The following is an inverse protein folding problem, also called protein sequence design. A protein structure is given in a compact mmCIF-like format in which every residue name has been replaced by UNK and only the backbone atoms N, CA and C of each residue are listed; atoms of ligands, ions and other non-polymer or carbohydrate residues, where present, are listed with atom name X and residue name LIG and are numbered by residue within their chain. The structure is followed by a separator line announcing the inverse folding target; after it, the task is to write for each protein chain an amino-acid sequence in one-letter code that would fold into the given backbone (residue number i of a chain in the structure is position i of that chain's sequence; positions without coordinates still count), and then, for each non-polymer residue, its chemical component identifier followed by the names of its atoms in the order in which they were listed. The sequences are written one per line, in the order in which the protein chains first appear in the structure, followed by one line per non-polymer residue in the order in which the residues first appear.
data_IF_305542269873
#
_entry.id   IF_305542269873
#
_cell.length_a   1.000
_cell.length_b   1.000
_cell.length_c   1.000
_cell.angle_alpha   90.00
_cell.angle_beta   90.00
_cell.angle_gamma   90.00
#
_symmetry.space_group_name_H-M   'P 1'
#
loop_
_entity.id
_entity.type
_entity.pdbx_description
1 polymer ?
#
# COMPACT_ATOMS: atom_id res chain seq x y z
N UNK A 1 5.58 12.53 -10.02
CA UNK A 1 5.59 11.66 -8.96
C UNK A 1 6.88 12.30 -7.75
N UNK A 2 7.94 12.91 -8.10
CA UNK A 2 9.50 13.48 -7.17
C UNK A 2 8.66 13.92 -5.75
N UNK A 3 7.76 14.91 -6.16
CA UNK A 3 7.03 16.27 -5.36
C UNK A 3 6.69 15.48 -4.32
N UNK A 4 5.51 14.45 -4.52
CA UNK A 4 5.03 14.14 -3.46
C UNK A 4 5.82 13.21 -2.57
N UNK A 5 6.88 12.27 -3.16
CA UNK A 5 7.23 11.20 -2.25
C UNK A 5 7.88 11.78 -1.28
N UNK A 6 9.16 13.34 -2.09
CA UNK A 6 10.04 14.03 -0.88
C UNK A 6 9.42 14.72 0.06
N UNK A 7 7.88 15.67 0.01
CA UNK A 7 6.78 15.63 0.84
C UNK A 7 6.59 14.80 1.60
N UNK A 8 6.31 13.06 1.18
CA UNK A 8 5.81 12.33 2.36
C UNK A 8 7.09 12.37 2.92
N UNK A 9 8.32 11.84 2.63
CA UNK A 9 9.70 11.39 3.85
C UNK A 9 10.18 12.49 4.53
N UNK A 10 9.50 14.10 4.33
CA UNK A 10 9.74 15.04 5.57
C UNK A 10 8.49 15.09 6.60
N UNK A 11 7.39 14.28 6.30
CA UNK A 11 6.61 13.97 7.54
C UNK A 11 6.79 13.77 8.51
N UNK A 12 7.57 12.47 8.24
CA UNK A 12 7.91 11.72 9.68
C UNK A 12 9.95 11.57 10.27
N UNK A 13 10.06 11.26 10.92
CA UNK A 13 11.97 11.30 11.38
C UNK A 13 11.43 9.75 11.84
N UNK A 14 11.10 9.18 11.64
CA UNK A 14 11.05 7.46 11.50
C UNK A 14 11.80 7.09 10.37
N UNK A 15 12.76 6.33 10.79
CA UNK A 15 13.44 5.89 9.57
C UNK A 15 12.53 4.34 8.73
N UNK A 16 12.13 3.89 9.84
CA UNK A 16 11.43 2.20 9.37
C UNK A 16 10.09 2.72 9.06
N UNK A 17 9.52 4.00 8.77
CA UNK A 17 8.66 4.68 7.64
C UNK A 17 9.00 5.12 6.54
N UNK A 18 9.73 5.86 6.36
CA UNK A 18 10.50 6.19 5.16
C UNK A 18 11.19 4.99 4.11
N UNK A 19 11.94 4.05 5.01
CA UNK A 19 12.58 2.37 4.23
C UNK A 19 11.07 1.90 4.06
N UNK A 20 9.43 1.69 4.42
CA UNK A 20 8.67 0.96 3.65
C UNK A 20 8.40 1.84 2.63
N UNK A 21 8.50 2.94 2.46
CA UNK A 21 8.02 3.88 1.26
C UNK A 21 8.96 3.65 0.24
N UNK A 22 10.51 3.76 0.30
CA UNK A 22 11.30 2.94 -0.64
C UNK A 22 11.17 1.59 -1.02
N UNK A 23 10.80 0.73 -0.22
CA UNK A 23 10.28 -0.89 -0.13
C UNK A 23 9.29 -0.92 -1.06
N UNK A 24 8.48 0.29 -1.11
CA UNK A 24 6.88 0.42 -2.25
C UNK A 24 7.32 0.93 -3.33
N UNK A 25 8.06 1.81 -3.23
CA UNK A 25 8.06 2.71 -4.57
C UNK A 25 9.19 1.56 -5.60
N UNK A 26 10.39 0.77 -4.75
CA UNK A 26 11.33 0.23 -5.74
C UNK A 26 10.96 -1.53 -5.61
N UNK A 27 9.75 -1.92 -5.14
CA UNK A 27 8.62 -3.27 -5.36
C UNK A 27 9.66 -3.78 -5.01
N UNK A 28 10.34 -3.64 -3.70
CA UNK A 28 11.32 -4.40 -2.98
C UNK A 28 10.59 -6.02 -3.06
N UNK A 29 9.50 -6.06 -2.91
CA UNK A 29 9.14 -7.43 -2.32
C UNK A 29 8.74 -7.93 -3.83
N UNK A 30 9.30 -9.30 -3.30
CA UNK A 30 9.22 -9.95 -4.72
C UNK A 30 7.76 -10.87 -5.27
N UNK A 31 7.35 -10.84 -6.23
CA UNK A 31 5.81 -11.46 -6.17
C UNK A 31 6.04 -12.41 -6.82
N UNK A 32 5.09 -13.58 -6.97
CA UNK A 32 5.21 -15.05 -7.51
C UNK A 32 5.36 -15.38 -9.12
N UNK A 33 5.10 -14.02 -9.70
CA UNK A 33 5.48 -13.92 -11.06
C UNK A 33 6.42 -13.33 -11.68
N UNK A 34 7.78 -12.84 -10.25
CA UNK A 34 8.67 -12.53 -10.53
C UNK A 34 9.89 -13.93 -10.12
N UNK A 35 9.27 -14.44 -8.79
CA UNK A 35 9.82 -15.40 -8.58
C UNK A 35 9.99 -16.76 -9.27
N UNK A 36 8.83 -16.96 -10.44
CA UNK A 36 9.39 -18.09 -11.16
C UNK A 36 10.15 -17.42 -12.66
N UNK A 37 10.37 -16.65 -12.80
CA UNK A 37 11.30 -16.15 -13.86
C UNK A 37 12.86 -16.28 -12.86
N UNK A 38 12.79 -16.26 -12.06
CA UNK A 38 14.32 -16.24 -11.05
C UNK A 38 14.52 -18.11 -11.11
N UNK A 39 13.17 -18.88 -10.74
CA UNK A 39 13.14 -20.00 -10.24
C UNK A 39 12.11 -21.10 -11.31
N UNK A 40 12.17 -21.34 -12.27
CA UNK A 40 11.30 -22.26 -13.10
C UNK A 40 9.91 -22.72 -12.63
N UNK A 41 10.67 -23.44 -11.48
CA UNK A 41 9.45 -24.66 -10.44
C UNK A 41 9.01 -23.91 -9.77
N UNK A 42 8.98 -22.80 -9.66
CA UNK A 42 8.33 -21.79 -8.42
C UNK A 42 6.51 -21.81 -9.27
N UNK A 43 5.39 -21.41 -8.09
CA UNK A 43 4.28 -21.73 -8.61
C UNK A 43 3.94 -19.91 -8.70
N UNK A 44 3.36 -19.73 -9.86
CA UNK A 44 3.29 -18.19 -10.13
C UNK A 44 1.97 -18.05 -9.63
N UNK A 45 1.11 -18.52 -9.42
CA UNK A 45 -0.12 -18.26 -8.86
C UNK A 45 -0.04 -17.22 -7.52
N UNK A 46 -0.59 -16.34 -6.75
CA UNK A 46 -0.94 -15.48 -5.98
C UNK A 46 -0.93 -15.99 -4.54
N UNK A 47 -0.34 -15.74 -3.90
CA UNK A 47 -0.10 -16.20 -2.17
C UNK A 47 -1.02 -16.05 -1.60
N UNK A 48 -1.77 -15.14 -2.04
CA UNK A 48 -3.15 -14.58 -0.64
C UNK A 48 -4.83 -15.49 -1.31
N UNK A 49 -5.07 -15.27 -2.16
CA UNK A 49 -5.79 -16.34 -3.45
C UNK A 49 -5.77 -17.26 -3.44
N UNK A 50 -4.86 -17.65 -4.11
CA UNK A 50 -4.60 -18.95 -4.84
C UNK A 50 -5.17 -19.54 -6.30
N UNK A 51 -5.56 -18.44 -6.52
CA UNK A 51 -5.96 -18.55 -8.03
C UNK A 51 -4.90 -17.76 -8.92
N UNK A 52 -5.93 -16.42 -8.79
CA UNK A 52 -4.77 -15.49 -10.31
C UNK A 52 -3.43 -15.38 -10.16
N UNK A 53 -3.00 -15.26 -10.86
CA UNK A 53 -1.24 -14.71 -11.04
C UNK A 53 -0.97 -13.78 -10.65
N UNK A 54 -0.05 -14.05 -9.68
CA UNK A 54 0.71 -13.14 -8.55
C UNK A 54 1.69 -12.22 -9.00
N UNK A 55 1.14 -11.37 -9.69
CA UNK A 55 1.50 -9.57 -9.87
C UNK A 55 2.11 -8.80 -8.76
N UNK A 56 2.66 -8.51 -8.54
CA UNK A 56 3.21 -7.41 -7.72
C UNK A 56 1.90 -6.64 -7.80
N UNK A 57 1.20 -5.59 -8.18
CA UNK A 57 -0.45 -4.91 -8.15
C UNK A 57 -1.42 -6.01 -8.02
N UNK A 58 -1.31 -7.11 -8.01
CA UNK A 58 -1.69 -7.82 -7.66
C UNK A 58 -2.26 -8.20 -6.24
N UNK A 59 -1.06 -8.78 -5.82
CA UNK A 59 -0.78 -9.04 -4.45
C UNK A 59 -1.23 -7.60 -3.15
N UNK A 60 -0.68 -6.56 -4.04
CA UNK A 60 -1.18 -5.03 -2.66
C UNK A 60 -2.78 -4.31 -3.25
N UNK A 61 -3.34 -4.85 -4.45
CA UNK A 61 -4.28 -4.44 -4.97
C UNK A 61 -5.24 -4.83 -5.57
N UNK A 62 -5.51 -5.77 -6.42
CA UNK A 62 -6.23 -6.05 -7.27
C UNK A 62 -6.82 -7.98 -6.51
N UNK A 63 -6.05 -8.09 -5.88
CA UNK A 63 -6.40 -9.76 -5.31
C UNK A 63 -7.74 -9.45 -4.52
N UNK A 64 -8.80 -10.56 -4.78
CA UNK A 64 -9.94 -10.42 -4.00
C UNK A 64 -9.75 -9.79 -2.45
N UNK A 65 -8.84 -10.98 -1.78
CA UNK A 65 -8.44 -10.68 -0.69
C UNK A 65 -8.33 -9.15 -0.06
N UNK A 66 -7.71 -8.86 -0.64
CA UNK A 66 -6.59 -7.10 -0.63
C UNK A 66 -7.59 -6.23 -0.91
N UNK A 67 -8.35 -6.20 -1.68
CA UNK A 67 -9.96 -5.36 -2.15
C UNK A 67 -10.50 -5.63 -1.10
N UNK A 68 -10.97 -6.60 -0.84
CA UNK A 68 -11.65 -6.67 0.91
C UNK A 68 -11.03 -6.16 2.08
N UNK A 69 -10.08 -6.50 2.40
CA UNK A 69 -9.08 -5.83 3.37
C UNK A 69 -9.27 -4.69 3.31
N UNK A 70 -8.65 -3.61 2.38
CA UNK A 70 -8.94 -2.48 1.85
C UNK A 70 -10.14 -1.77 2.09
N UNK A 71 -11.17 -2.18 1.50
CA UNK A 71 -12.01 -1.88 1.64
C UNK A 71 -12.95 -1.59 3.28
N UNK A 72 -12.60 -2.32 3.82
CA UNK A 72 -12.17 -2.21 5.25
C UNK A 72 -11.72 -1.05 5.97
N UNK A 73 -10.34 -0.92 5.58
CA UNK A 73 -9.39 0.30 6.00
C UNK A 73 -10.19 1.89 5.50
N UNK A 74 -10.83 1.27 4.10
CA UNK A 74 -11.13 2.96 4.21
C UNK A 74 -12.57 2.91 4.71
N UNK A 75 -13.42 2.42 4.99
CA UNK A 75 -14.91 2.53 5.43
C UNK A 75 -14.55 3.16 7.31
N UNK A 76 -13.34 2.28 7.87
CA UNK A 76 -13.04 2.82 9.03
C UNK A 76 -12.39 3.83 9.10
N UNK A 77 -11.42 4.16 8.09
CA UNK A 77 -10.83 5.78 7.78
C UNK A 77 -11.86 6.63 7.86
N UNK A 78 -12.64 6.68 6.75
CA UNK A 78 -14.24 7.43 6.76
C UNK A 78 -14.92 7.51 8.12
N UNK A 79 -14.89 6.62 9.06
CA UNK A 79 -15.88 6.78 9.95
C UNK A 79 -15.01 7.70 11.11
N UNK A 80 -13.17 7.52 11.06
CA UNK A 80 -12.77 8.18 11.81
C UNK A 80 -12.78 9.95 11.35
N UNK A 81 -12.90 9.89 10.25
CA UNK A 81 -12.38 11.53 9.69
C UNK A 81 -13.13 12.03 9.25
N UNK A 82 -14.34 11.30 9.05
CA UNK A 82 -15.50 11.84 8.52
C UNK A 82 -15.25 12.60 7.42
N UNK A 83 -14.84 12.26 6.48
CA UNK A 83 -13.90 12.57 4.80
C UNK A 83 -14.20 11.69 4.17
N UNK A 84 -14.74 11.53 3.04
CA UNK A 84 -15.03 10.80 2.01
C UNK A 84 -13.75 10.26 1.21
N UNK A 85 -13.24 9.33 1.28
CA UNK A 85 -11.72 8.99 0.38
C UNK A 85 -12.06 8.17 -0.57
N UNK A 86 -10.96 8.37 -1.88
CA UNK A 86 -10.97 8.11 -2.76
C UNK A 86 -10.69 6.96 -3.12
N UNK A 87 -11.32 5.43 -3.68
CA UNK A 87 -11.02 4.63 -4.17
C UNK A 87 -9.35 4.65 -5.19
N UNK A 88 -8.74 4.73 -4.97
CA UNK A 88 -7.39 5.12 -6.03
C UNK A 88 -6.26 4.19 -5.42
N UNK A 89 -5.51 3.20 -5.84
CA UNK A 89 -4.51 3.36 -5.17
C UNK A 89 -3.34 3.64 -4.76
N UNK A 90 -3.23 5.02 -5.13
CA UNK A 90 -2.54 5.87 -5.14
C UNK A 90 -2.32 6.55 -3.76
N UNK A 91 -3.68 6.44 -3.62
CA UNK A 91 -3.72 6.85 -1.72
C UNK A 91 -4.11 5.63 -1.14
N UNK A 92 -4.09 4.54 -1.06
CA UNK A 92 -3.33 3.65 -0.51
C UNK A 92 -2.19 3.33 -0.26
N UNK A 93 -2.01 2.84 -1.49
CA UNK A 93 -0.47 2.09 -1.52
C UNK A 93 0.73 3.09 -1.80
N UNK A 94 0.27 4.79 -2.13
CA UNK A 94 1.43 5.58 -2.11
C UNK A 94 0.98 6.45 -1.03
N UNK A 95 0.10 6.76 -0.12
CA UNK A 95 -0.02 8.02 0.21
C UNK A 95 -0.51 9.54 -0.33
N UNK A 96 -0.33 9.19 -1.29
CA UNK A 96 -0.74 10.40 -2.07
C UNK A 96 -2.45 10.55 -2.36
N UNK A 97 -2.44 12.09 -1.33
CA UNK A 97 -3.61 12.32 -0.82
C UNK A 97 -4.54 13.71 -1.79
N UNK A 98 -5.50 14.15 -2.10
CA UNK A 98 -5.97 14.98 -2.66
C UNK A 98 -5.64 16.69 -1.72
N UNK A 99 -5.82 17.48 -2.47
CA UNK A 99 -5.11 18.57 -1.54
C UNK A 99 -6.28 19.82 -1.25
N UNK A 100 -7.38 19.08 -1.26
CA UNK A 100 -8.21 19.93 0.01
C UNK A 100 -8.90 19.62 1.06
N UNK A 101 -8.22 17.77 1.12
CA UNK A 101 -8.39 17.83 2.58
C UNK A 101 -7.84 18.46 3.64
N UNK A 102 -8.46 18.54 4.94
CA UNK A 102 -7.43 19.09 6.10
C UNK A 102 -5.81 18.67 6.71
N UNK A 103 -5.23 19.49 6.59
CA UNK A 103 -3.51 19.12 6.70
C UNK A 103 -3.23 18.44 8.09
N UNK A 104 -4.47 18.00 9.49
CA UNK A 104 -4.43 17.42 10.39
C UNK A 104 -5.17 15.82 9.97
N UNK A 105 -6.11 16.17 9.09
CA UNK A 105 -6.55 14.65 8.28
C UNK A 105 -5.48 13.78 7.46
N UNK A 106 -4.58 14.47 7.00
CA UNK A 106 -4.06 14.31 6.06
C UNK A 106 -2.86 13.77 6.35
N UNK A 107 -2.26 14.34 7.91
CA UNK A 107 -1.22 13.64 8.46
C UNK A 107 -1.53 12.34 8.60
N UNK A 108 -3.11 12.83 9.66
CA UNK A 108 -3.49 10.98 10.45
C UNK A 108 -3.64 10.01 9.14
N UNK A 109 -4.14 10.09 8.25
CA UNK A 109 -4.61 9.07 7.81
C UNK A 109 -3.50 8.62 6.96
N UNK A 110 -2.24 9.73 6.58
CA UNK A 110 -0.47 8.90 6.01
C UNK A 110 -0.17 8.27 7.25
N UNK A 111 -0.07 8.65 8.72
CA UNK A 111 0.34 7.72 9.96
C UNK A 111 -0.19 6.54 9.63
N UNK A 112 -1.81 6.02 9.29
CA UNK A 112 -2.39 4.99 9.61
C UNK A 112 -2.18 3.87 8.44
N UNK A 113 -2.12 4.74 7.07
CA UNK A 113 -1.71 3.59 6.22
C UNK A 113 -0.65 3.52 6.20
N UNK A 114 0.42 4.30 6.59
CA UNK A 114 1.97 3.67 6.85
C UNK A 114 2.06 2.64 7.74
N UNK A 115 1.18 2.78 8.78
CA UNK A 115 1.36 1.37 9.68
C UNK A 115 0.76 -0.09 8.98
N UNK A 116 -0.34 0.53 8.52
CA UNK A 116 -1.46 -0.71 7.78
C UNK A 116 -0.48 -1.01 6.59
N UNK A 117 0.67 -0.49 6.07
CA UNK A 117 1.45 -1.29 5.24
C UNK A 117 2.80 -2.06 5.72
N UNK A 118 3.05 -1.68 6.57
CA UNK A 118 4.15 -2.35 7.47
C UNK A 118 3.89 -3.58 8.09
N UNK A 119 2.92 -3.88 8.08
CA UNK A 119 1.91 -4.87 9.41
C UNK A 119 1.65 -5.85 7.77
N UNK A 120 0.94 -5.23 6.56
CA UNK A 120 1.13 -6.04 5.70
C UNK A 120 2.05 -6.20 4.94
N UNK A 121 3.23 -5.75 4.76
CA UNK A 121 4.83 -6.30 4.11
C UNK A 121 4.67 -7.57 5.60
N UNK A 122 4.78 -7.34 6.91
CA UNK A 122 5.21 -8.31 7.02
C UNK A 122 4.66 -9.78 6.92
N UNK A 123 3.40 -9.62 6.65
CA UNK A 123 2.59 -11.21 5.89
C UNK A 123 2.96 -11.18 4.27
N UNK A 124 3.82 -10.53 4.03
CA UNK A 124 4.12 -10.82 2.63
C UNK A 124 4.89 -12.33 2.29
#
# INVERSE_FOLDING_TARGET
MGRNLAKKLSITKSVAYKENLYKMMYRWHLAPSRLTKIYPTANPTCWKCKTNHGTYYHLWWTCPIIKMFWMKIKNWLEEITQVGLEWKPELYLLGILRKDYPPKIKYLILHILTGIHISLAQVW
#
